data_IF_451385073595
#
_entry.id   IF_451385073595
#
_cell.length_a   1.000
_cell.length_b   1.000
_cell.length_c   1.000
_cell.angle_alpha   90.00
_cell.angle_beta   90.00
_cell.angle_gamma   90.00
#
_symmetry.space_group_name_H-M   'P 1'
#
loop_
_entity.id
_entity.type
_entity.pdbx_description
1 polymer ?
#
# COMPACT_ATOMS: atom_id res chain seq x y z
N UNK A 1 7.04 15.22 4.28
CA UNK A 1 5.93 14.80 4.76
C UNK A 1 4.82 15.82 5.09
N UNK A 2 3.88 15.12 4.34
CA UNK A 2 2.52 15.75 3.52
C UNK A 2 1.68 15.03 4.56
N UNK A 3 0.77 15.59 5.62
CA UNK A 3 -0.37 15.26 6.58
C UNK A 3 -1.21 14.70 5.91
N UNK A 4 -1.65 13.46 6.60
CA UNK A 4 -3.24 12.91 6.40
C UNK A 4 -3.99 13.49 6.84
N UNK A 5 -4.73 14.35 5.96
CA UNK A 5 -6.02 15.32 6.21
C UNK A 5 -7.41 15.14 5.43
N UNK A 6 -8.22 14.10 5.73
CA UNK A 6 -9.50 14.32 5.74
C UNK A 6 -9.80 13.34 3.75
N UNK A 7 -10.63 12.52 4.17
CA UNK A 7 -11.92 12.66 3.70
C UNK A 7 -12.31 10.61 3.53
N UNK A 8 -12.54 10.31 4.70
CA UNK A 8 -12.69 8.73 4.33
C UNK A 8 -14.05 7.97 4.93
N UNK A 9 -13.99 8.63 6.57
CA UNK A 9 -14.84 8.23 7.41
C UNK A 9 -14.77 8.80 9.11
N UNK A 10 -15.33 9.48 9.46
CA UNK A 10 -15.38 10.31 10.24
C UNK A 10 -16.30 9.62 11.64
N UNK A 11 -15.64 9.01 12.30
CA UNK A 11 -16.41 7.96 13.31
C UNK A 11 -15.16 8.20 14.40
N UNK A 12 -14.95 9.61 15.06
CA UNK A 12 -14.08 9.50 16.51
C UNK A 12 -14.66 8.54 17.61
N UNK A 13 -14.25 8.14 18.24
CA UNK A 13 -14.40 7.64 19.75
C UNK A 13 -12.65 7.85 19.91
N UNK A 14 -12.42 9.26 20.61
CA UNK A 14 -11.08 9.84 21.44
C UNK A 14 -10.99 9.04 22.42
N UNK A 15 -10.16 8.09 23.12
CA UNK A 15 -9.96 7.56 24.02
C UNK A 15 -7.75 6.99 24.19
N UNK A 16 -7.23 8.38 23.70
CA UNK A 16 -5.85 8.43 24.53
C UNK A 16 -4.68 7.65 23.83
N UNK A 17 -4.17 8.82 23.20
CA UNK A 17 -2.26 9.06 23.63
C UNK A 17 -1.55 7.81 23.70
N UNK A 18 -1.10 7.89 21.70
CA UNK A 18 -0.02 7.77 21.13
C UNK A 18 -0.23 8.40 19.77
N UNK A 19 0.85 9.43 19.22
CA UNK A 19 0.31 10.22 17.68
C UNK A 19 -0.75 9.02 16.85
N UNK A 20 -1.42 9.76 16.01
CA UNK A 20 -2.42 8.64 15.27
C UNK A 20 -1.07 8.68 14.24
N UNK A 21 -0.26 7.50 14.01
CA UNK A 21 0.57 6.91 12.80
C UNK A 21 -1.22 6.65 12.10
N UNK A 22 -1.14 7.57 10.81
CA UNK A 22 -1.94 7.42 9.87
C UNK A 22 -1.98 5.97 9.45
N UNK A 23 -3.27 5.35 9.56
CA UNK A 23 -3.10 3.69 9.32
C UNK A 23 -3.26 3.22 7.72
N UNK A 24 -1.91 3.59 7.55
CA UNK A 24 -1.89 3.31 6.15
C UNK A 24 -1.56 2.04 5.65
N UNK A 25 -1.55 1.06 5.19
CA UNK A 25 -0.95 -0.35 5.06
C UNK A 25 0.07 -0.56 4.24
N UNK A 26 1.24 -0.88 4.33
CA UNK A 26 1.80 -0.97 3.23
C UNK A 26 2.67 -2.05 2.98
N UNK A 27 4.40 -2.45 1.82
CA UNK A 27 4.52 -3.71 1.84
C UNK A 27 5.85 -2.82 2.01
N UNK A 28 7.03 -3.94 2.13
CA UNK A 28 8.73 -3.58 2.24
C UNK A 28 9.21 -3.03 0.30
N UNK A 29 10.33 -2.19 0.88
CA UNK A 29 10.43 -1.43 -0.47
C UNK A 29 10.76 -2.18 -1.67
N UNK A 30 11.03 -3.59 -1.03
CA UNK A 30 11.76 -4.57 -2.19
C UNK A 30 10.59 -5.39 -2.89
N UNK A 31 9.35 -5.33 -2.83
CA UNK A 31 7.72 -5.48 -2.65
C UNK A 31 7.82 -5.53 -4.61
N UNK A 32 8.09 -6.60 -5.21
CA UNK A 32 7.75 -6.95 -6.69
C UNK A 32 6.79 -6.24 -7.24
N UNK A 33 6.28 -5.34 -7.96
CA UNK A 33 5.18 -4.60 -8.65
C UNK A 33 5.49 -4.71 -10.33
N UNK A 34 4.14 -5.32 -10.83
CA UNK A 34 4.14 -5.21 -12.42
C UNK A 34 3.87 -4.08 -13.19
N UNK A 35 4.41 -3.73 -13.78
CA UNK A 35 4.38 -2.60 -14.93
C UNK A 35 3.79 -3.20 -16.39
N UNK A 36 3.76 -1.90 -16.77
CA UNK A 36 3.84 -2.31 -18.24
C UNK A 36 5.04 -2.30 -19.31
N UNK A 37 6.32 -2.10 -18.63
CA UNK A 37 7.72 -2.19 -19.12
C UNK A 37 8.31 -3.40 -18.02
N UNK A 38 7.84 -4.23 -17.52
CA UNK A 38 8.29 -5.18 -16.12
C UNK A 38 8.27 -5.34 -14.85
N UNK A 39 8.50 -5.95 -14.15
CA UNK A 39 8.31 -6.12 -12.50
C UNK A 39 9.61 -4.79 -11.92
N UNK A 40 9.23 -4.23 -11.17
CA UNK A 40 10.12 -3.04 -10.92
C UNK A 40 9.60 -2.99 -9.09
N UNK A 41 10.78 -2.70 -8.17
CA UNK A 41 10.49 -2.66 -6.53
C UNK A 41 9.23 -1.70 -6.40
N UNK A 42 8.33 -1.95 -5.63
CA UNK A 42 7.12 -0.75 -5.19
C UNK A 42 8.02 0.69 -4.91
N UNK A 43 9.31 0.72 -3.89
CA UNK A 43 9.87 2.01 -3.86
C UNK A 43 10.39 2.77 -5.24
N UNK A 44 10.24 2.12 -6.30
CA UNK A 44 10.65 2.54 -7.34
C UNK A 44 9.54 3.33 -8.21
N UNK A 45 7.83 2.65 -8.18
CA UNK A 45 7.20 2.77 -8.60
C UNK A 45 6.40 4.57 -7.78
N UNK A 46 6.21 5.36 -9.63
CA UNK A 46 5.86 6.59 -9.31
C UNK A 46 4.50 7.00 -9.82
N UNK A 47 3.58 7.63 -8.99
CA UNK A 47 2.16 8.37 -9.79
C UNK A 47 2.22 8.20 -11.07
N UNK A 48 1.27 7.82 -12.01
CA UNK A 48 1.16 8.38 -13.43
C UNK A 48 1.98 7.21 -14.02
N UNK A 49 2.41 6.23 -13.58
CA UNK A 49 3.33 4.81 -14.16
C UNK A 49 1.85 3.68 -14.34
N UNK A 50 2.01 2.93 -15.15
CA UNK A 50 0.84 1.48 -15.22
C UNK A 50 1.08 0.56 -14.24
N UNK A 51 0.56 -0.13 -13.19
CA UNK A 51 0.36 -1.33 -12.73
C UNK A 51 -0.48 -2.75 -12.84
N UNK A 52 -0.13 -3.28 -13.02
CA UNK A 52 -1.09 -4.65 -13.14
C UNK A 52 -1.85 -4.35 -11.62
N UNK A 53 -2.80 -4.67 -12.21
CA UNK A 53 -3.98 -4.34 -11.15
C UNK A 53 -5.53 -5.20 -10.95
N UNK A 54 -5.78 -5.71 -9.56
CA UNK A 54 -7.52 -6.83 -10.46
C UNK A 54 -8.37 -5.82 -9.92
N UNK A 55 -9.63 -5.50 -10.68
CA UNK A 55 -10.81 -4.73 -9.87
C UNK A 55 -11.82 -5.75 -9.98
N UNK A 56 -11.94 -5.12 -8.51
CA UNK A 56 -13.26 -6.38 -7.85
C UNK A 56 -14.30 -6.12 -8.26
N UNK A 57 -15.11 -5.28 -9.19
CA UNK A 57 -16.26 -4.77 -10.00
C UNK A 57 -16.34 -5.30 -11.13
N UNK A 58 -15.22 -5.83 -11.90
CA UNK A 58 -15.47 -6.60 -13.33
C UNK A 58 -14.75 -7.44 -13.09
N UNK A 59 -13.80 -8.07 -12.29
CA UNK A 59 -13.58 -9.19 -11.95
C UNK A 59 -12.55 -9.65 -13.13
N UNK A 60 -11.93 -8.96 -13.24
CA UNK A 60 -10.58 -8.63 -14.10
C UNK A 60 -9.21 -7.94 -13.91
N UNK A 61 -8.26 -8.46 -14.37
CA UNK A 61 -6.55 -7.66 -14.13
C UNK A 61 -6.57 -7.19 -15.30
N UNK A 62 -6.17 -5.81 -15.36
CA UNK A 62 -5.38 -5.30 -15.93
C UNK A 62 -4.56 -3.79 -15.84
N UNK A 63 -4.25 -3.22 -16.55
CA UNK A 63 -3.07 -1.98 -16.38
C UNK A 63 -3.35 -0.74 -16.22
N UNK A 64 -3.39 -0.20 -14.17
CA UNK A 64 -4.45 1.14 -14.11
C UNK A 64 -3.31 2.00 -13.83
N UNK A 65 -3.89 3.66 -13.85
CA UNK A 65 -2.98 4.30 -13.37
C UNK A 65 -2.71 4.21 -11.81
N UNK A 66 -1.30 4.45 -11.38
CA UNK A 66 -1.19 4.84 -9.97
C UNK A 66 -1.27 6.39 -9.53
N UNK A 67 -2.34 6.74 -8.44
CA UNK A 67 -2.74 7.62 -8.49
C UNK A 67 -2.32 8.73 -7.05
N UNK A 68 -1.67 7.65 -6.42
CA UNK A 68 -1.25 8.41 -4.96
C UNK A 68 0.13 7.28 -4.29
N UNK A 69 1.16 7.70 -4.03
CA UNK A 69 2.13 7.11 -3.39
C UNK A 69 2.73 7.94 -1.73
N UNK A 70 2.39 6.24 -0.97
CA UNK A 70 3.02 6.55 0.28
C UNK A 70 4.33 5.54 0.79
N UNK A 71 5.04 6.72 1.64
CA UNK A 71 6.15 5.84 1.91
C UNK A 71 6.03 6.04 3.76
N UNK A 72 6.39 5.58 4.79
CA UNK A 72 6.41 5.30 6.20
C UNK A 72 7.49 4.63 6.18
N UNK A 73 7.98 4.33 7.68
CA UNK A 73 8.55 3.69 8.36
C UNK A 73 7.78 3.14 9.32
N UNK A 74 7.76 1.32 9.78
CA UNK A 74 6.81 1.25 10.64
C UNK A 74 7.37 -0.07 11.79
N UNK A 75 7.24 0.55 13.08
CA UNK A 75 8.34 -0.70 14.13
C UNK A 75 7.88 -2.09 13.62
N UNK A 76 6.76 -2.41 13.36
CA UNK A 76 6.53 -3.90 13.17
C UNK A 76 5.95 -3.76 11.50
N UNK A 77 6.65 -5.12 11.17
CA UNK A 77 6.41 -5.95 10.44
C UNK A 77 5.70 -7.29 10.68
N UNK A 78 4.79 -7.92 9.40
CA UNK A 78 4.41 -8.78 9.57
C UNK A 78 4.97 -9.77 7.89
N UNK A 79 5.46 -11.32 8.29
CA UNK A 79 5.23 -11.88 6.92
C UNK A 79 4.35 -13.07 6.61
N UNK A 80 3.68 -13.17 5.48
CA UNK A 80 2.96 -14.16 5.25
C UNK A 80 3.50 -14.80 4.25
N UNK A 81 3.23 -16.24 4.55
CA UNK A 81 3.77 -17.42 3.25
C UNK A 81 2.38 -17.68 3.22
N UNK A 82 2.26 -17.56 1.54
CA UNK A 82 1.24 -17.84 0.80
C UNK A 82 1.92 -18.56 -0.49
N UNK A 83 1.20 -19.76 -0.36
CA UNK A 83 1.66 -20.68 -1.70
C UNK A 83 3.18 -21.48 -1.57
N UNK A 84 4.01 -20.56 -0.54
CA UNK A 84 5.08 -20.54 -0.43
C UNK A 84 6.05 -19.61 -1.00
N UNK A 85 5.21 -18.78 -1.56
CA UNK A 85 6.06 -17.20 -1.45
C UNK A 85 5.62 -16.57 -0.48
N UNK A 86 7.08 -15.73 -0.08
CA UNK A 86 7.06 -15.26 1.27
C UNK A 86 6.51 -13.11 1.02
N UNK A 87 5.75 -12.11 1.36
CA UNK A 87 5.44 -11.00 1.52
C UNK A 87 5.14 -10.52 3.18
N UNK A 88 5.98 -9.11 3.05
CA UNK A 88 6.63 -8.42 4.12
C UNK A 88 5.08 -7.64 3.86
N UNK A 89 4.41 -7.12 4.80
CA UNK A 89 3.71 -6.14 5.06
C UNK A 89 3.87 -5.54 6.32
N UNK A 90 2.68 -4.41 6.77
CA UNK A 90 2.39 -3.62 8.14
C UNK A 90 1.50 -4.71 8.42
N UNK A 91 1.12 -4.49 9.83
CA UNK A 91 0.18 -5.39 10.69
C UNK A 91 -1.36 -5.53 10.96
N UNK A 92 -2.07 -4.56 9.62
CA UNK A 92 -3.26 -4.33 9.84
C UNK A 92 -3.85 -4.35 8.26
#
# INVERSE_FOLDING_TARGET
MKSCAGHGDDLARVVGGVGEACRINSFSEETPVVTDEGAIPIKDVDVGERVLAWDELTDTTDYYLVTAAFSHVDATIVELTINGEVIETTAD
#
